data_IF_246715842808
#
_entry.id   IF_246715842808
#
_cell.length_a   1.000
_cell.length_b   1.000
_cell.length_c   1.000
_cell.angle_alpha   90.00
_cell.angle_beta   90.00
_cell.angle_gamma   90.00
#
_symmetry.space_group_name_H-M   'P 1'
#
loop_
_entity.id
_entity.type
_entity.pdbx_description
1 polymer ?
#
# COMPACT_ATOMS: atom_id res chain seq x y z
N UNK A 1 54.55 75.71 28.41
CA UNK A 1 54.20 74.40 29.10
C UNK A 1 52.64 74.25 28.41
N UNK A 2 52.61 72.81 27.98
CA UNK A 2 51.55 72.30 27.10
C UNK A 2 51.52 71.38 27.69
N UNK A 3 50.36 70.84 28.34
CA UNK A 3 49.49 69.82 29.31
C UNK A 3 48.86 68.69 28.19
N UNK A 4 49.65 67.62 27.89
CA UNK A 4 48.66 66.67 27.41
C UNK A 4 47.66 65.76 28.28
N UNK A 5 46.72 65.74 27.94
CA UNK A 5 45.33 65.24 27.80
C UNK A 5 44.64 64.51 26.47
N UNK A 6 45.56 63.52 26.18
CA UNK A 6 44.75 62.68 25.04
C UNK A 6 45.05 61.35 25.47
N UNK A 7 44.99 60.89 26.67
CA UNK A 7 45.29 59.11 27.25
C UNK A 7 43.68 58.99 27.51
N UNK A 8 42.75 59.31 27.19
CA UNK A 8 41.43 58.07 27.98
C UNK A 8 40.71 57.49 27.28
N UNK A 9 40.66 58.44 25.43
CA UNK A 9 39.59 58.23 24.55
C UNK A 9 40.66 56.76 23.62
N UNK A 10 42.20 56.97 24.04
CA UNK A 10 42.50 55.37 23.11
C UNK A 10 42.37 54.00 23.71
N UNK A 11 41.82 54.23 25.33
CA UNK A 11 41.47 52.94 25.96
C UNK A 11 40.04 52.24 26.00
N UNK A 12 39.05 53.38 25.37
CA UNK A 12 37.23 53.45 25.06
C UNK A 12 37.40 52.48 23.58
N UNK A 13 38.45 53.10 22.99
CA UNK A 13 38.32 52.49 21.67
C UNK A 13 39.00 51.16 21.71
N UNK A 14 39.80 50.25 22.73
CA UNK A 14 40.40 49.04 22.26
C UNK A 14 38.93 48.32 23.14
N UNK A 15 38.47 48.59 24.07
CA UNK A 15 36.85 47.82 24.72
C UNK A 15 35.51 47.55 22.96
N UNK A 16 35.35 48.12 22.68
CA UNK A 16 34.61 47.98 21.27
C UNK A 16 34.80 47.11 20.38
N UNK A 17 36.48 46.76 20.39
CA UNK A 17 36.56 45.60 19.32
C UNK A 17 36.90 44.34 19.70
N UNK A 18 36.35 43.83 21.14
CA UNK A 18 36.40 42.12 21.72
C UNK A 18 35.11 41.83 21.66
N UNK A 19 33.68 42.59 21.21
CA UNK A 19 32.45 42.19 20.68
C UNK A 19 31.98 41.61 19.48
N UNK A 20 33.51 40.62 19.20
CA UNK A 20 33.13 39.80 18.07
C UNK A 20 32.54 38.43 18.84
N UNK A 21 31.21 38.42 18.81
CA UNK A 21 30.61 37.26 19.29
C UNK A 21 31.18 35.90 18.94
N UNK A 22 31.30 35.07 19.28
CA UNK A 22 31.74 33.49 18.95
C UNK A 22 30.79 33.23 19.42
N UNK A 23 30.18 32.66 17.77
CA UNK A 23 29.35 32.01 17.37
C UNK A 23 29.71 30.59 18.43
N UNK A 24 29.36 29.39 18.76
CA UNK A 24 29.28 28.12 19.51
C UNK A 24 29.33 27.48 18.53
N UNK A 25 30.29 27.18 19.01
CA UNK A 25 30.91 25.93 17.80
C UNK A 25 29.71 25.04 17.47
N UNK A 26 28.83 24.16 16.86
CA UNK A 26 28.20 23.23 16.58
C UNK A 26 28.45 22.13 17.38
N UNK A 27 27.41 21.25 18.03
CA UNK A 27 27.69 20.60 18.88
C UNK A 27 27.53 18.96 17.76
N UNK A 28 27.19 19.16 16.84
CA UNK A 28 27.08 18.25 15.22
C UNK A 28 26.81 19.01 14.40
N UNK A 29 26.70 18.03 13.50
CA UNK A 29 26.56 18.39 11.77
C UNK A 29 25.39 17.37 11.22
N UNK A 30 24.23 17.59 10.32
CA UNK A 30 23.43 16.63 10.29
C UNK A 30 22.61 17.17 8.40
N UNK A 31 21.85 16.87 7.86
CA UNK A 31 21.18 16.92 7.08
C UNK A 31 19.81 17.09 7.35
N UNK A 32 18.95 17.98 6.31
CA UNK A 32 17.44 17.74 6.46
C UNK A 32 17.43 16.79 6.29
N UNK A 33 16.09 16.00 6.09
CA UNK A 33 15.24 15.27 5.03
C UNK A 33 14.40 14.68 5.20
N UNK A 34 12.77 14.48 4.64
CA UNK A 34 12.02 13.89 4.88
C UNK A 34 11.46 12.38 4.65
N UNK A 35 10.59 12.21 5.37
CA UNK A 35 9.43 10.72 5.07
C UNK A 35 9.38 10.69 3.06
N UNK A 36 9.35 10.10 2.75
CA UNK A 36 9.76 9.52 1.14
C UNK A 36 9.31 8.42 1.01
N UNK A 37 8.33 8.07 -0.15
CA UNK A 37 7.63 7.27 -0.78
C UNK A 37 8.01 6.69 -2.06
N UNK A 38 8.40 5.95 -3.01
CA UNK A 38 8.95 5.39 -3.89
C UNK A 38 7.65 4.78 -4.05
N UNK A 39 6.81 5.24 -5.18
CA UNK A 39 5.53 4.74 -5.96
C UNK A 39 5.84 4.33 -6.96
N UNK A 40 5.90 2.53 -7.11
CA UNK A 40 6.65 2.17 -8.41
C UNK A 40 4.40 1.23 -8.77
N UNK A 41 4.71 0.78 -10.20
CA UNK A 41 3.51 0.26 -10.74
C UNK A 41 3.72 -1.06 -9.99
N UNK A 42 2.45 -1.10 -10.41
CA UNK A 42 2.13 -3.01 -10.10
C UNK A 42 1.91 -3.81 -11.21
N UNK A 43 1.53 -3.04 -12.20
CA UNK A 43 1.12 -4.10 -13.57
C UNK A 43 1.90 -3.36 -14.67
N UNK A 44 2.24 -4.03 -15.69
CA UNK A 44 2.79 -3.43 -16.77
C UNK A 44 2.06 -3.02 -17.17
N UNK A 45 2.24 -1.89 -18.30
CA UNK A 45 1.39 -1.38 -19.42
C UNK A 45 2.14 0.04 -19.88
N UNK A 46 1.62 0.63 -20.76
CA UNK A 46 1.60 1.90 -21.44
C UNK A 46 0.53 3.09 -20.66
N UNK A 47 1.72 4.18 -20.09
CA UNK A 47 0.88 5.09 -19.40
C UNK A 47 0.15 6.31 -20.49
N UNK A 48 -1.34 6.01 -20.06
CA UNK A 48 -2.36 6.64 -20.80
C UNK A 48 -2.33 8.16 -19.93
N UNK A 49 -2.28 8.22 -18.69
CA UNK A 49 -2.97 9.44 -17.89
C UNK A 49 -1.55 9.21 -17.20
N UNK A 50 -1.03 10.56 -16.61
CA UNK A 50 0.90 10.98 -16.16
C UNK A 50 -0.10 11.96 -15.03
N UNK A 51 -0.69 12.45 -13.90
CA UNK A 51 -1.23 13.27 -12.99
C UNK A 51 0.29 13.50 -11.85
N UNK A 52 0.51 12.98 -11.41
CA UNK A 52 2.00 13.15 -10.83
C UNK A 52 3.11 14.20 -11.59
N UNK A 53 2.96 15.41 -11.47
CA UNK A 53 4.25 16.01 -11.83
C UNK A 53 5.06 16.85 -10.46
N UNK A 54 6.16 17.30 -10.95
CA UNK A 54 7.36 17.53 -9.82
C UNK A 54 6.51 18.55 -9.15
N UNK A 55 6.85 18.56 -7.97
CA UNK A 55 6.24 19.63 -6.96
C UNK A 55 4.79 20.11 -6.75
N UNK A 56 3.60 18.93 -7.45
CA UNK A 56 2.43 19.02 -7.26
C UNK A 56 2.28 18.47 -6.13
N UNK A 57 1.28 18.65 -5.35
CA UNK A 57 1.06 18.18 -3.97
C UNK A 57 -0.67 17.18 -4.19
N UNK A 58 0.04 15.67 -3.91
CA UNK A 58 -1.05 14.89 -4.25
C UNK A 58 -1.90 14.53 -2.23
N UNK A 59 -3.33 14.04 -2.59
CA UNK A 59 -3.93 13.46 -1.57
C UNK A 59 -3.58 12.44 -1.77
N UNK A 60 -3.87 11.41 -0.47
CA UNK A 60 -3.76 10.06 -0.45
C UNK A 60 -4.82 9.56 -0.95
N UNK A 61 -5.05 8.73 -1.81
CA UNK A 61 -5.80 8.01 -2.63
C UNK A 61 -6.20 8.48 -4.11
N UNK A 62 -5.37 10.11 -4.43
CA UNK A 62 -5.60 10.86 -5.73
C UNK A 62 -5.28 9.88 -6.83
N UNK A 63 -5.85 9.62 -7.71
CA UNK A 63 -5.48 9.28 -9.40
C UNK A 63 -4.14 9.78 -9.53
N UNK A 64 -2.84 9.21 -9.21
CA UNK A 64 -1.45 9.77 -9.66
C UNK A 64 -1.44 9.20 -11.06
N UNK A 65 -1.21 7.75 -11.34
CA UNK A 65 -1.16 7.38 -13.40
C UNK A 65 -2.18 6.46 -13.32
N UNK A 66 -2.37 6.24 -14.58
CA UNK A 66 -3.54 5.18 -15.41
C UNK A 66 -2.43 4.67 -16.13
N UNK A 67 -2.58 3.61 -16.40
CA UNK A 67 -1.73 2.60 -17.05
C UNK A 67 -3.14 2.12 -18.50
N UNK A 68 -2.99 1.80 -19.95
CA UNK A 68 -3.59 1.43 -20.76
C UNK A 68 -4.51 -0.41 -20.19
N UNK A 69 -5.46 -0.36 -20.17
CA UNK A 69 -6.54 -1.26 -20.08
C UNK A 69 -6.94 -2.36 -21.33
N UNK A 70 -6.38 -1.97 -22.03
CA UNK A 70 -6.86 -2.21 -23.63
C UNK A 70 -6.85 -3.91 -23.81
N UNK A 71 -6.02 -4.57 -23.18
CA UNK A 71 -5.76 -6.26 -23.51
C UNK A 71 -6.55 -7.07 -22.23
N UNK A 72 -6.46 -6.22 -21.32
CA UNK A 72 -6.95 -6.92 -19.55
C UNK A 72 -8.33 -6.75 -20.37
N UNK A 73 -8.87 -5.76 -20.32
CA UNK A 73 -10.62 -5.26 -21.13
C UNK A 73 -11.05 -6.19 -21.78
N UNK A 74 -10.49 -6.89 -22.48
CA UNK A 74 -11.22 -7.46 -23.92
C UNK A 74 -10.67 -9.49 -23.00
N UNK A 75 -9.94 -9.45 -21.90
CA UNK A 75 -9.29 -10.25 -21.43
C UNK A 75 -11.00 -11.03 -20.61
N UNK A 76 -11.09 -10.10 -19.48
CA UNK A 76 -12.63 -9.72 -18.44
C UNK A 76 -13.50 -10.27 -19.88
N UNK A 77 -13.55 -9.35 -20.75
CA UNK A 77 -14.86 -10.25 -21.45
C UNK A 77 -15.20 -11.03 -21.80
N UNK A 78 -13.64 -12.00 -22.52
CA UNK A 78 -13.82 -13.20 -22.72
C UNK A 78 -14.58 -14.06 -21.50
N UNK A 79 -14.57 -13.98 -20.21
CA UNK A 79 -14.53 -14.37 -19.33
C UNK A 79 -16.03 -14.77 -18.95
N UNK A 80 -15.96 -13.58 -19.02
CA UNK A 80 -17.86 -12.79 -18.84
C UNK A 80 -18.88 -13.65 -20.06
N UNK A 81 -18.04 -13.89 -20.97
CA UNK A 81 -18.83 -13.76 -22.61
C UNK A 81 -18.87 -15.74 -22.37
N UNK A 82 -17.75 -16.62 -21.93
CA UNK A 82 -18.01 -17.78 -21.46
C UNK A 82 -18.57 -18.00 -20.28
N UNK A 83 -18.57 -17.27 -19.09
CA UNK A 83 -19.77 -17.59 -18.40
C UNK A 83 -21.23 -17.61 -18.44
N UNK A 84 -21.53 -16.42 -19.68
CA UNK A 84 -22.68 -16.14 -20.18
C UNK A 84 -23.22 -17.58 -20.75
N UNK A 85 -22.90 -17.97 -21.93
CA UNK A 85 -22.35 -19.17 -22.31
C UNK A 85 -22.63 -20.37 -21.72
N UNK A 86 -22.27 -20.49 -20.88
CA UNK A 86 -22.16 -21.71 -19.94
C UNK A 86 -23.89 -21.84 -18.84
N UNK A 87 -24.55 -20.81 -18.63
CA UNK A 87 -25.80 -20.38 -17.49
C UNK A 87 -26.68 -20.96 -18.14
N UNK A 88 -27.20 -20.95 -19.66
CA UNK A 88 -28.20 -21.72 -20.62
C UNK A 88 -27.63 -23.23 -20.66
N UNK A 89 -26.68 -23.73 -20.13
CA UNK A 89 -26.40 -25.07 -20.30
C UNK A 89 -27.23 -26.05 -18.65
N UNK A 90 -27.21 -25.35 -17.85
CA UNK A 90 -27.70 -25.86 -16.66
C UNK A 90 -29.19 -26.65 -16.51
N UNK A 91 -28.69 -28.04 -16.30
CA UNK A 91 -29.72 -28.73 -16.28
C UNK A 91 -31.73 -28.28 -16.05
N UNK A 92 -32.61 -28.18 -16.23
CA UNK A 92 -33.21 -28.25 -15.45
C UNK A 92 -33.88 -29.08 -15.24
N UNK A 93 -33.58 -29.51 -14.11
CA UNK A 93 -33.78 -30.55 -12.97
C UNK A 93 -35.55 -31.47 -12.72
N UNK A 94 -36.15 -29.56 -12.34
CA UNK A 94 -37.45 -30.13 -12.07
C UNK A 94 -38.72 -30.54 -13.73
N UNK A 95 -38.14 -30.00 -14.63
CA UNK A 95 -38.56 -30.36 -15.26
C UNK A 95 -38.36 -31.26 -16.05
N UNK A 96 -37.00 -31.54 -16.13
CA UNK A 96 -36.73 -33.61 -16.95
C UNK A 96 -37.44 -34.79 -15.85
N UNK A 97 -37.34 -33.99 -14.39
CA UNK A 97 -37.93 -35.13 -13.42
C UNK A 97 -39.96 -35.32 -13.49
N UNK A 98 -40.16 -34.20 -13.90
CA UNK A 98 -41.66 -34.12 -13.68
C UNK A 98 -42.16 -35.27 -14.87
N UNK A 99 -41.75 -35.87 -15.59
CA UNK A 99 -42.25 -36.94 -16.58
C UNK A 99 -42.16 -38.36 -15.63
N UNK A 100 -41.09 -38.41 -15.03
CA UNK A 100 -40.99 -39.35 -13.92
C UNK A 100 -41.93 -39.56 -12.36
N UNK A 101 -42.15 -38.08 -12.11
CA UNK A 101 -42.91 -38.12 -11.27
C UNK A 101 -44.69 -38.29 -11.07
N UNK A 102 -44.78 -37.83 -12.85
CA UNK A 102 -46.42 -37.99 -13.16
C UNK A 102 -46.63 -39.85 -13.44
N UNK A 103 -45.40 -40.48 -13.88
CA UNK A 103 -45.44 -41.82 -13.78
C UNK A 103 -45.66 -42.51 -12.82
N UNK A 104 -45.35 -41.94 -11.83
CA UNK A 104 -44.80 -42.50 -10.73
C UNK A 104 -46.65 -42.09 -9.63
N UNK A 105 -46.80 -41.28 -9.82
CA UNK A 105 -48.04 -40.74 -9.22
C UNK A 105 -49.78 -41.77 -10.00
N UNK A 106 -49.49 -41.58 -11.18
CA UNK A 106 -50.26 -42.67 -12.06
C UNK A 106 -49.98 -44.38 -11.76
N UNK A 107 -49.07 -44.62 -11.25
CA UNK A 107 -49.03 -46.07 -10.71
C UNK A 107 -49.06 -46.05 -9.23
N UNK A 108 -48.50 -44.97 -8.45
CA UNK A 108 -49.56 -44.82 -6.97
C UNK A 108 -50.94 -44.76 -6.68
N UNK A 109 -51.80 -43.86 -8.10
CA UNK A 109 -52.82 -44.58 -8.28
C UNK A 109 -53.79 -45.68 -8.62
N UNK A 110 -52.98 -46.25 -9.68
CA UNK A 110 -53.49 -47.73 -9.84
C UNK A 110 -53.18 -48.47 -8.46
N UNK A 111 -51.95 -48.43 -7.69
CA UNK A 111 -51.51 -49.31 -6.49
C UNK A 111 -52.71 -49.39 -5.70
N UNK A 112 -53.33 -47.66 -5.54
CA UNK A 112 -54.67 -47.78 -4.49
C UNK A 112 -55.90 -48.57 -5.25
N UNK A 113 -56.21 -48.72 -6.35
CA UNK A 113 -56.99 -48.97 -6.95
C UNK A 113 -57.20 -50.77 -6.43
N UNK A 114 -56.16 -51.27 -7.04
CA UNK A 114 -55.59 -52.51 -6.80
C UNK A 114 -55.65 -53.05 -5.50
N UNK A 115 -54.81 -52.38 -4.51
CA UNK A 115 -55.28 -52.81 -2.35
C UNK A 115 -56.75 -52.90 -2.26
N UNK A 116 -57.93 -51.91 -3.05
CA UNK A 116 -59.22 -52.26 -2.84
C UNK A 116 -59.89 -53.08 -3.23
N UNK A 117 -59.65 -53.43 -4.57
CA UNK A 117 -60.04 -54.62 -5.00
C UNK A 117 -59.46 -56.17 -4.38
N UNK A 118 -58.03 -55.79 -4.18
CA UNK A 118 -57.11 -57.45 -3.54
C UNK A 118 -58.48 -57.60 -2.02
N UNK A 119 -58.45 -55.94 -0.96
CA UNK A 119 -59.10 -55.96 -0.12
C UNK A 119 -60.77 -56.77 -0.05
N UNK A 120 -60.97 -56.40 -1.10
CA UNK A 120 -62.85 -57.08 -1.70
C UNK A 120 -62.77 -58.16 -2.02
N UNK A 121 -61.66 -59.26 -2.18
CA UNK A 121 -61.48 -60.37 -2.64
C UNK A 121 -61.83 -59.91 -4.28
N UNK A 122 -61.56 -59.12 -4.98
CA UNK A 122 -62.45 -59.07 -6.61
C UNK A 122 -60.94 -59.27 -6.90
N UNK A 123 -59.72 -59.07 -6.53
CA UNK A 123 -58.31 -59.79 -7.24
C UNK A 123 -57.52 -60.47 -6.43
N UNK A 124 -56.08 -60.99 -7.55
CA UNK A 124 -55.35 -61.63 -6.35
C UNK A 124 -54.35 -61.16 -5.84
N UNK A 125 -53.74 -61.27 -4.93
CA UNK A 125 -52.90 -60.56 -4.30
C UNK A 125 -51.52 -59.83 -5.09
N UNK A 126 -51.10 -60.94 -5.57
CA UNK A 126 -50.00 -60.90 -6.90
C UNK A 126 -49.82 -59.56 -7.11
N UNK A 127 -51.58 -59.58 -8.06
CA UNK A 127 -51.28 -57.90 -8.80
C UNK A 127 -51.57 -56.84 -8.19
N UNK A 128 -51.30 -56.58 -6.79
CA UNK A 128 -50.68 -55.28 -5.89
C UNK A 128 -49.07 -55.74 -5.54
N UNK A 129 -48.86 -56.91 -5.60
CA UNK A 129 -47.83 -56.63 -5.42
C UNK A 129 -46.69 -56.58 -6.88
N UNK A 130 -47.44 -56.97 -7.98
CA UNK A 130 -46.79 -56.74 -9.57
C UNK A 130 -46.66 -54.75 -9.59
N UNK A 131 -47.67 -54.23 -8.75
CA UNK A 131 -47.89 -53.09 -8.99
C UNK A 131 -47.04 -52.28 -7.71
N UNK A 132 -46.71 -53.04 -6.86
CA UNK A 132 -45.69 -52.45 -5.67
C UNK A 132 -44.20 -52.57 -6.26
N UNK A 133 -43.90 -53.34 -7.00
CA UNK A 133 -42.58 -53.90 -7.63
C UNK A 133 -42.11 -52.49 -8.51
N UNK A 134 -43.31 -52.38 -9.51
CA UNK A 134 -43.08 -51.27 -10.69
C UNK A 134 -42.73 -50.03 -10.13
N UNK A 135 -43.71 -49.77 -8.72
CA UNK A 135 -43.14 -48.40 -7.67
C UNK A 135 -41.75 -48.41 -7.53
N UNK A 136 -41.03 -49.27 -6.95
CA UNK A 136 -39.89 -49.64 -6.40
C UNK A 136 -38.95 -49.22 -7.37
N UNK A 137 -38.80 -49.99 -8.51
CA UNK A 137 -38.07 -49.66 -10.16
C UNK A 137 -38.37 -48.09 -10.71
N UNK A 138 -39.29 -47.44 -10.64
CA UNK A 138 -39.41 -46.44 -10.61
C UNK A 138 -38.82 -45.44 -9.84
N UNK A 139 -39.23 -45.47 -8.42
CA UNK A 139 -38.38 -44.84 -7.64
C UNK A 139 -37.42 -44.92 -7.61
N UNK A 140 -36.26 -45.73 -7.61
CA UNK A 140 -35.20 -46.09 -7.81
C UNK A 140 -34.30 -45.58 -9.74
N UNK A 141 -35.31 -45.43 -10.32
CA UNK A 141 -35.08 -44.41 -11.62
C UNK A 141 -35.37 -42.80 -11.20
N UNK A 142 -36.36 -42.83 -10.39
CA UNK A 142 -36.47 -41.25 -10.30
C UNK A 142 -34.73 -41.18 -9.08
N UNK A 143 -34.38 -41.60 -8.65
CA UNK A 143 -33.47 -41.25 -7.34
C UNK A 143 -32.43 -41.23 -8.39
N UNK A 144 -31.47 -42.54 -9.76
CA UNK A 144 -30.95 -42.24 -10.07
C UNK A 144 -30.53 -41.25 -11.41
N UNK A 145 -32.00 -40.58 -11.79
CA UNK A 145 -31.76 -39.80 -12.53
C UNK A 145 -31.83 -38.35 -11.70
N UNK A 146 -32.16 -38.13 -10.95
CA UNK A 146 -31.68 -36.86 -9.82
C UNK A 146 -30.65 -37.25 -9.55
N UNK A 147 -29.60 -37.93 -8.98
CA UNK A 147 -28.45 -38.04 -8.99
C UNK A 147 -27.54 -37.37 -10.07
N UNK A 148 -28.11 -38.30 -10.96
CA UNK A 148 -26.71 -38.25 -12.61
C UNK A 148 -27.09 -36.10 -12.78
N UNK A 149 -28.44 -35.72 -12.37
CA UNK A 149 -28.82 -34.09 -12.81
C UNK A 149 -27.80 -33.26 -11.96
N UNK A 150 -28.02 -33.73 -10.54
CA UNK A 150 -27.39 -32.83 -9.66
C UNK A 150 -25.98 -32.85 -9.80
N UNK A 151 -25.26 -33.94 -10.08
CA UNK A 151 -23.62 -34.22 -10.33
C UNK A 151 -23.76 -33.38 -11.67
N UNK A 152 -24.30 -33.28 -12.64
CA UNK A 152 -23.78 -32.39 -14.12
C UNK A 152 -24.39 -30.81 -13.53
N UNK A 153 -25.27 -30.63 -13.09
CA UNK A 153 -25.51 -29.30 -12.18
C UNK A 153 -24.02 -29.10 -11.53
N UNK A 154 -23.50 -29.65 -10.38
CA UNK A 154 -22.43 -29.63 -9.97
C UNK A 154 -21.40 -29.23 -10.92
N UNK A 155 -21.25 -30.16 -11.78
CA UNK A 155 -20.24 -29.78 -12.46
C UNK A 155 -19.76 -28.52 -13.36
N UNK A 156 -21.26 -28.28 -13.73
CA UNK A 156 -21.37 -26.76 -14.81
C UNK A 156 -21.51 -25.45 -13.59
N UNK A 157 -21.72 -25.65 -12.55
CA UNK A 157 -21.73 -24.39 -11.37
C UNK A 157 -20.11 -24.28 -10.65
N UNK A 158 -19.49 -25.36 -10.66
CA UNK A 158 -17.84 -25.42 -10.26
C UNK A 158 -17.23 -25.18 -11.91
N UNK A 159 -17.42 -25.26 -13.47
CA UNK A 159 -17.12 -24.47 -14.30
C UNK A 159 -17.35 -22.94 -14.39
N UNK A 160 -18.54 -22.88 -14.44
CA UNK A 160 -18.56 -21.04 -14.05
C UNK A 160 -17.86 -20.62 -12.96
N UNK A 161 -17.66 -20.97 -11.41
CA UNK A 161 -17.21 -20.28 -10.14
C UNK A 161 -15.62 -20.34 -10.33
N UNK A 162 -15.18 -21.24 -11.53
CA UNK A 162 -13.93 -21.13 -11.79
C UNK A 162 -13.53 -20.20 -12.88
N UNK A 163 -14.53 -19.83 -13.59
CA UNK A 163 -14.46 -18.54 -15.28
C UNK A 163 -14.89 -17.43 -14.05
N UNK A 164 -15.29 -17.56 -13.27
CA UNK A 164 -16.08 -16.29 -12.29
C UNK A 164 -14.54 -15.62 -11.75
N UNK A 165 -13.94 -16.65 -11.08
CA UNK A 165 -12.29 -16.21 -10.48
C UNK A 165 -11.70 -16.16 -11.35
N UNK A 166 -11.44 -16.62 -12.21
CA UNK A 166 -10.37 -15.80 -13.09
C UNK A 166 -10.92 -14.49 -13.54
N UNK A 167 -12.29 -14.14 -14.00
CA UNK A 167 -12.48 -12.78 -14.51
C UNK A 167 -12.29 -11.50 -13.07
N UNK A 168 -12.19 -12.41 -11.81
CA UNK A 168 -11.83 -11.38 -10.93
C UNK A 168 -10.49 -11.24 -10.65
N UNK A 169 -9.50 -12.29 -10.88
CA UNK A 169 -8.20 -11.70 -10.89
C UNK A 169 -7.88 -10.57 -12.00
N UNK A 170 -8.56 -10.71 -13.31
CA UNK A 170 -8.13 -9.22 -14.01
C UNK A 170 -9.00 -8.26 -13.73
N UNK A 171 -9.98 -8.20 -13.16
CA UNK A 171 -10.70 -7.43 -12.60
C UNK A 171 -9.55 -6.81 -11.60
N UNK A 172 -9.02 -7.35 -10.53
CA UNK A 172 -7.76 -6.53 -9.54
C UNK A 172 -6.99 -6.15 -10.47
N UNK A 173 -6.57 -6.76 -11.21
CA UNK A 173 -5.04 -6.43 -12.29
C UNK A 173 -5.80 -5.23 -12.92
N UNK A 174 -6.82 -5.06 -13.50
CA UNK A 174 -7.48 -3.63 -14.54
C UNK A 174 -7.32 -2.51 -13.17
N UNK A 175 -7.64 -2.86 -11.99
CA UNK A 175 -7.80 -1.61 -10.60
C UNK A 175 -6.16 -1.44 -10.66
N UNK A 176 -5.47 -2.43 -10.30
CA UNK A 176 -4.00 -1.72 -10.25
C UNK A 176 -3.20 -1.16 -11.46
N UNK A 177 -4.11 -1.14 -12.25
CA UNK A 177 -3.52 -0.12 -13.78
C UNK A 177 -3.98 1.28 -13.61
N UNK A 178 -4.52 1.41 -12.17
CA UNK A 178 -5.01 3.12 -11.58
C UNK A 178 -4.01 3.26 -10.22
N UNK A 179 -3.17 3.63 -10.53
CA UNK A 179 -1.77 3.77 -9.21
C UNK A 179 -2.28 5.37 -8.94
N UNK A 180 -3.07 4.88 -7.46
CA UNK A 180 -3.39 5.84 -6.06
C UNK A 180 -2.00 6.38 -5.45
N UNK A 181 -2.02 7.94 -5.20
CA UNK A 181 -0.85 8.13 -4.36
C UNK A 181 -1.57 7.48 -2.52
N UNK A 182 -0.55 6.95 -2.34
CA UNK A 182 -0.25 5.92 -1.00
C UNK A 182 -0.66 6.91 -0.01
N UNK A 183 -0.16 8.12 0.12
CA UNK A 183 -0.23 9.15 1.53
C UNK A 183 -0.25 10.46 0.84
N UNK A 184 -0.49 11.34 1.58
CA UNK A 184 -0.54 13.35 1.77
C UNK A 184 0.97 13.28 1.32
N UNK A 185 0.64 14.11 0.63
CA UNK A 185 2.43 14.83 0.32
C UNK A 185 2.95 15.07 -1.09
N UNK A 186 3.84 15.74 -1.43
CA UNK A 186 4.29 16.51 -2.19
C UNK A 186 5.19 15.69 -3.63
N UNK A 187 5.12 15.33 -4.81
CA UNK A 187 5.57 14.34 -5.64
C UNK A 187 7.44 15.44 -6.35
N UNK A 188 8.53 14.82 -5.52
CA UNK A 188 9.26 15.55 -5.92
C UNK A 188 10.33 14.95 -6.58
N UNK A 189 10.08 13.73 -7.44
CA UNK A 189 10.55 13.54 -8.82
C UNK A 189 10.11 12.96 -9.42
N UNK A 190 9.82 12.50 -10.85
CA UNK A 190 9.48 12.01 -11.97
C UNK A 190 10.10 11.44 -12.68
N UNK A 191 9.95 10.09 -12.37
CA UNK A 191 10.95 8.98 -13.31
C UNK A 191 10.57 8.42 -14.77
N UNK A 192 9.28 8.75 -15.13
CA UNK A 192 8.36 8.39 -16.17
C UNK A 192 7.92 9.18 -17.01
N UNK A 193 7.22 8.97 -18.02
CA UNK A 193 6.34 9.96 -18.97
C UNK A 193 5.32 9.42 -19.63
N UNK A 194 4.50 10.28 -19.63
CA UNK A 194 3.66 9.90 -20.46
C UNK A 194 3.63 9.23 -21.95
N UNK A 195 2.73 7.86 -22.61
CA UNK A 195 3.26 7.02 -23.37
C UNK A 195 4.20 5.84 -23.48
N UNK A 196 4.88 5.92 -22.24
CA UNK A 196 6.15 5.17 -21.80
C UNK A 196 5.43 4.34 -21.61
N UNK A 197 6.04 2.99 -22.12
CA UNK A 197 5.62 1.80 -21.41
C UNK A 197 7.03 1.03 -20.23
N UNK A 198 6.20 1.13 -19.27
CA UNK A 198 6.52 0.16 -17.76
C UNK A 198 6.53 -1.00 -17.38
N UNK A 199 7.12 -1.72 -17.06
CA UNK A 199 6.78 -3.12 -16.08
C UNK A 199 6.65 -2.97 -15.23
N UNK A 200 5.92 -3.74 -14.54
CA UNK A 200 5.62 -4.17 -13.07
C UNK A 200 6.91 -3.95 -12.04
N UNK A 201 7.04 -3.52 -10.88
CA UNK A 201 8.24 -3.06 -10.05
C UNK A 201 8.72 -1.81 -10.91
N UNK A 202 8.39 -1.16 -12.07
CA UNK A 202 9.09 0.21 -11.64
C UNK A 202 8.80 1.37 -11.01
N UNK A 203 9.67 1.84 -10.50
CA UNK A 203 9.20 3.33 -9.99
C UNK A 203 8.81 4.50 -10.70
N UNK A 204 7.70 5.07 -10.67
CA UNK A 204 6.96 5.87 -11.16
C UNK A 204 7.71 7.81 -10.66
N UNK A 205 7.33 7.53 -9.63
CA UNK A 205 7.58 8.90 -8.89
C UNK A 205 7.64 9.04 -7.37
N UNK A 206 8.78 9.94 -6.98
CA UNK A 206 9.23 10.00 -5.55
C UNK A 206 8.00 10.97 -4.66
N UNK A 207 7.33 10.17 -4.00
CA UNK A 207 6.34 11.12 -3.37
C UNK A 207 7.19 11.80 -1.45
N UNK A 208 7.07 12.83 -1.26
CA UNK A 208 7.78 13.44 0.20
C UNK A 208 6.70 14.02 0.87
N UNK A 209 6.98 13.79 2.47
CA UNK A 209 6.46 14.56 3.69
C UNK A 209 6.92 15.97 3.92
N UNK A 210 6.93 17.03 3.12
CA UNK A 210 7.21 17.91 3.18
C UNK A 210 6.84 19.52 4.43
N UNK A 211 5.91 18.14 5.24
CA UNK A 211 5.61 19.10 6.10
C UNK A 211 6.23 18.43 7.51
N UNK A 212 6.34 17.46 7.66
CA UNK A 212 7.65 16.85 8.69
C UNK A 212 8.55 16.40 8.40
N UNK A 213 9.56 17.54 8.86
CA UNK A 213 10.52 17.53 8.36
C UNK A 213 11.81 16.66 9.43
N UNK A 214 13.07 16.09 9.00
CA UNK A 214 13.86 15.57 10.19
C UNK A 214 14.78 16.20 9.73
N UNK A 215 15.78 16.27 11.03
CA UNK A 215 17.24 16.24 10.29
C UNK A 215 17.87 15.15 11.19
N UNK A 216 19.00 14.01 9.94
CA UNK A 216 19.97 12.89 10.30
C UNK A 216 21.32 13.66 11.14
N UNK A 217 21.27 13.17 11.83
CA UNK A 217 22.24 13.89 12.96
C UNK A 217 23.58 13.05 12.97
N UNK A 218 24.72 13.10 13.09
CA UNK A 218 25.74 12.63 13.81
C UNK A 218 26.66 12.98 14.71
N UNK A 219 26.64 12.71 16.28
CA UNK A 219 27.02 12.96 17.32
C UNK A 219 27.93 11.83 17.68
N UNK A 220 29.29 12.26 17.93
CA UNK A 220 30.55 11.85 18.76
C UNK A 220 29.83 11.50 20.25
N UNK A 221 30.92 10.24 20.42
CA UNK A 221 30.92 9.83 21.80
C UNK A 221 30.14 10.34 23.09
N UNK A 222 31.05 11.73 23.50
CA UNK A 222 31.64 12.72 24.21
C UNK A 222 29.96 13.81 23.96
N UNK A 223 29.67 13.69 22.51
CA UNK A 223 28.67 14.73 22.80
C UNK A 223 27.18 13.68 23.41
N UNK A 224 27.57 12.72 22.63
CA UNK A 224 26.13 11.63 22.89
C UNK A 224 25.86 11.31 24.28
N UNK A 225 26.69 11.52 25.30
CA UNK A 225 26.20 11.62 26.81
C UNK A 225 25.40 12.95 27.62
N UNK A 226 25.59 13.86 26.78
CA UNK A 226 24.93 14.59 26.85
C UNK A 226 22.63 15.24 26.06
N UNK A 227 23.26 13.73 25.35
CA UNK A 227 21.97 13.91 24.28
C UNK A 227 20.96 12.87 25.21
N UNK A 228 19.63 13.05 24.97
CA UNK A 228 18.80 11.96 25.56
C UNK A 228 17.66 12.16 24.71
N UNK A 229 16.75 10.99 24.18
CA UNK A 229 15.70 10.46 23.90
C UNK A 229 14.71 11.76 23.91
N UNK A 230 13.90 12.64 22.97
CA UNK A 230 12.77 13.49 23.52
C UNK A 230 13.77 15.02 23.92
N UNK A 231 14.95 15.34 24.30
CA UNK A 231 15.67 16.43 24.59
C UNK A 231 15.38 17.15 23.44
N UNK A 232 14.96 18.93 23.74
CA UNK A 232 14.83 19.97 23.01
C UNK A 232 16.57 19.91 22.07
N UNK A 233 16.21 20.56 20.68
CA UNK A 233 17.49 20.74 20.13
C UNK A 233 17.45 22.22 19.48
N UNK A 234 18.65 22.84 19.00
CA UNK A 234 18.57 24.07 18.11
C UNK A 234 18.94 23.62 17.04
N UNK A 235 18.63 24.12 15.74
CA UNK A 235 18.95 23.42 14.79
C UNK A 235 19.21 24.51 13.63
N UNK A 236 20.54 24.91 13.52
CA UNK A 236 21.11 26.31 12.56
C UNK A 236 20.93 25.71 11.23
N UNK A 237 20.44 26.41 9.88
CA UNK A 237 20.13 26.85 8.67
C UNK A 237 20.70 27.99 7.84
N UNK A 238 21.23 27.49 6.85
CA UNK A 238 21.77 28.82 6.25
C UNK A 238 20.74 29.41 5.82
N UNK A 239 21.03 30.68 5.98
CA UNK A 239 19.62 31.43 6.00
C UNK A 239 19.68 32.32 4.35
N UNK A 240 18.90 32.71 4.00
CA UNK A 240 19.25 33.52 2.16
C UNK A 240 19.69 34.78 2.47
N UNK A 241 19.39 35.77 3.24
CA UNK A 241 20.11 36.73 3.30
C UNK A 241 21.80 36.79 4.16
N UNK A 242 22.25 35.70 4.63
CA UNK A 242 23.45 35.96 5.07
C UNK A 242 22.73 35.35 6.84
N UNK A 243 23.78 34.85 7.55
CA UNK A 243 23.49 34.20 8.96
C UNK A 243 22.78 32.85 9.03
N UNK A 244 22.80 32.82 10.17
CA UNK A 244 21.78 31.06 10.40
C UNK A 244 20.70 31.41 11.45
N UNK A 245 19.57 30.84 10.32
CA UNK A 245 18.17 30.68 10.50
C UNK A 245 17.90 29.44 12.00
N UNK A 246 17.32 29.67 12.90
CA UNK A 246 17.26 29.02 13.85
C UNK A 246 15.89 28.23 13.99
N UNK A 247 15.43 26.86 14.25
CA UNK A 247 14.44 25.84 14.42
C UNK A 247 14.22 25.22 15.60
N UNK A 248 13.47 25.15 16.20
CA UNK A 248 13.28 24.28 17.16
C UNK A 248 13.18 22.65 16.81
N UNK A 249 13.69 21.89 17.25
CA UNK A 249 13.55 20.04 17.07
C UNK A 249 13.85 19.40 18.48
N UNK A 250 13.56 17.90 18.40
CA UNK A 250 13.14 17.13 19.48
C UNK A 250 14.34 16.26 18.51
N UNK A 251 15.07 15.08 19.66
CA UNK A 251 15.42 14.35 19.53
C UNK A 251 14.09 13.35 19.88
N UNK A 252 14.36 12.50 18.28
CA UNK A 252 13.43 11.34 18.51
C UNK A 252 14.02 9.64 18.52
N UNK A 253 15.04 10.08 17.96
CA UNK A 253 16.14 8.52 17.43
C UNK A 253 17.39 9.00 18.12
N UNK A 254 17.99 7.67 18.49
CA UNK A 254 19.53 7.55 18.85
C UNK A 254 19.83 5.80 18.56
N UNK A 255 21.12 5.80 17.62
CA UNK A 255 21.34 4.50 17.46
C UNK A 255 21.73 4.21 18.18
N UNK A 256 21.67 2.59 18.47
CA UNK A 256 22.10 1.86 19.70
C UNK A 256 23.56 1.67 19.54
N UNK A 257 24.40 1.40 17.73
CA UNK A 257 25.25 1.11 17.64
C UNK A 257 26.11 2.15 17.20
N UNK A 258 27.34 2.52 17.23
CA UNK A 258 28.48 3.24 16.99
C UNK A 258 28.31 3.15 15.08
N UNK A 259 28.51 4.46 13.98
CA UNK A 259 28.54 4.03 12.71
C UNK A 259 29.95 4.63 12.45
N UNK A 260 30.50 4.36 11.45
CA UNK A 260 31.49 5.09 11.17
C UNK A 260 31.16 6.05 10.44
N UNK A 261 31.83 7.17 10.43
CA UNK A 261 31.73 8.36 9.58
C UNK A 261 31.90 8.43 8.14
N UNK A 262 30.74 8.20 7.12
CA UNK A 262 31.29 7.85 5.66
C UNK A 262 32.18 9.03 4.89
N UNK A 263 33.30 9.26 5.53
CA UNK A 263 33.97 9.99 4.41
C UNK A 263 35.46 9.03 4.54
N UNK A 264 35.14 9.09 2.89
CA UNK A 264 36.31 7.91 2.14
C UNK A 264 37.88 8.47 2.00
N UNK A 265 38.23 9.58 2.77
CA UNK A 265 39.69 10.12 2.82
C UNK A 265 40.33 9.78 3.86
N UNK A 266 41.46 9.01 4.11
CA UNK A 266 41.79 8.11 4.74
C UNK A 266 43.52 9.27 5.50
N UNK A 267 43.10 10.28 6.17
CA UNK A 267 44.40 11.06 6.68
C UNK A 267 44.78 10.52 7.80
N UNK A 268 45.78 10.33 8.77
CA UNK A 268 46.24 9.81 9.75
C UNK A 268 45.57 10.57 10.75
N UNK A 269 45.03 11.99 10.86
CA UNK A 269 43.76 12.65 11.83
C UNK A 269 42.82 12.20 11.56
N UNK A 270 42.28 11.57 10.81
CA UNK A 270 40.47 11.14 10.42
C UNK A 270 40.76 9.48 10.82
N UNK A 271 41.01 8.82 11.88
CA UNK A 271 40.79 8.08 12.36
C UNK A 271 39.66 7.94 12.66
N UNK A 272 39.04 7.00 12.31
CA UNK A 272 37.30 6.96 11.78
C UNK A 272 36.89 7.38 13.58
N UNK A 273 36.71 8.48 14.13
CA UNK A 273 35.90 8.62 15.30
C UNK A 273 34.13 7.95 15.06
N UNK A 274 33.91 6.96 16.02
CA UNK A 274 32.68 5.99 15.99
C UNK A 274 32.11 7.53 16.59
N UNK A 275 30.27 7.68 15.33
CA UNK A 275 29.24 8.60 15.71
C UNK A 275 28.45 7.80 15.44
N UNK A 276 27.38 7.98 16.25
CA UNK A 276 26.61 8.23 16.67
C UNK A 276 24.63 8.57 15.80
N UNK A 277 24.32 7.81 15.23
CA UNK A 277 23.20 8.41 13.91
C UNK A 277 22.30 9.13 15.22
N UNK A 278 21.81 10.18 15.15
CA UNK A 278 20.91 10.56 15.74
C UNK A 278 19.42 11.22 15.02
N UNK A 279 18.24 11.20 15.01
CA UNK A 279 17.27 11.51 14.19
C UNK A 279 16.51 12.83 14.83
N UNK A 280 16.30 14.35 14.53
CA UNK A 280 15.68 14.88 15.31
C UNK A 280 14.31 15.83 14.73
N UNK A 281 13.22 15.61 14.81
CA UNK A 281 11.67 15.60 14.65
C UNK A 281 12.06 17.73 14.78
N UNK A 282 11.61 18.30 13.48
CA UNK A 282 11.50 19.60 13.00
C UNK A 282 10.30 20.25 13.49
N UNK A 283 10.62 21.61 14.11
CA UNK A 283 9.36 22.35 14.25
C UNK A 283 9.26 22.95 12.80
N UNK A 284 7.41 22.78 12.46
CA UNK A 284 7.51 23.54 10.95
C UNK A 284 8.00 24.76 10.54
N UNK A 285 8.64 24.98 9.76
CA UNK A 285 8.72 25.72 9.22
C UNK A 285 9.02 26.04 7.12
N UNK A 286 8.20 26.77 6.82
CA UNK A 286 8.04 26.84 5.57
C UNK A 286 9.51 26.78 4.58
N UNK A 287 10.81 27.57 5.13
CA UNK A 287 12.12 27.90 4.27
C UNK A 287 12.58 26.46 4.71
N UNK A 288 12.41 25.73 5.16
CA UNK A 288 13.19 24.13 5.27
C UNK A 288 12.79 23.82 3.69
N UNK A 289 13.89 22.73 3.57
CA UNK A 289 14.21 21.86 2.13
C UNK A 289 14.69 20.55 2.50
N UNK A 290 14.51 19.88 2.15
CA UNK A 290 15.25 18.22 2.25
C UNK A 290 16.72 18.31 1.50
N UNK A 291 17.65 18.15 2.04
CA UNK A 291 19.31 18.31 1.60
C UNK A 291 19.31 19.62 2.32
N UNK A 292 18.68 20.40 2.74
CA UNK A 292 20.17 21.38 3.57
C UNK A 292 20.45 20.80 4.66
N UNK A 293 21.93 21.35 4.51
CA UNK A 293 23.01 21.15 5.51
C UNK A 293 22.54 21.72 7.14
N UNK A 294 22.29 21.62 8.17
CA UNK A 294 21.98 21.70 9.40
C UNK A 294 23.35 21.56 10.11
N UNK A 295 23.18 22.39 11.40
CA UNK A 295 24.35 22.40 12.45
C UNK A 295 23.56 22.63 13.87
N UNK A 296 23.78 21.10 14.60
CA UNK A 296 23.01 20.88 15.93
C UNK A 296 23.61 21.61 16.93
N UNK A 297 22.87 22.03 17.75
CA UNK A 297 22.98 22.71 19.34
C UNK A 297 22.31 22.15 20.29
N UNK A 298 23.16 21.49 21.06
CA UNK A 298 21.78 20.76 22.29
C UNK A 298 21.72 21.95 23.37
N UNK A 299 20.90 21.52 23.79
CA UNK A 299 20.79 22.67 24.93
C UNK A 299 20.65 22.48 26.32
N UNK A 300 21.65 23.03 26.66
CA UNK A 300 22.39 21.84 28.23
C UNK A 300 20.58 22.39 29.07
N UNK A 301 20.84 20.85 29.90
CA UNK A 301 20.31 20.80 31.14
C UNK A 301 19.88 21.60 32.08
N UNK A 302 19.63 22.57 32.05
CA UNK A 302 19.98 23.61 33.81
C UNK A 302 19.43 22.89 35.34
#
# INVERSE_FOLDING_TARGET
MIRHRSFPVLLWALVLLTACGRSARPDAYGIIDAHSWMVASSEAGQIVDLQAEEGCRLAQGALAVRLDTGALSLQLRAFESQVRALRPTLPDVGRQLDVLYRQREALAGEQTRVDALVAAGAAPSRKSDDVADQLRVLDSQIAAARSSLSRETAAVLANISSLESQADIVRDRIARCSVTNPEDGTVTAVYVHRHEFVPAGQPIYKLSDLQHLYVDAWLDAATLTRASLGDPVDVRVDAPQGGLHKVGGRITYIAEEAEFTPNKVLTRDTRAKQVYHVRIDLDEDAQLRPGMPAEIHLIDRR
#
